data_IF_528960641871
#
_entry.id   IF_528960641871
#
_cell.length_a   1.000
_cell.length_b   1.000
_cell.length_c   1.000
_cell.angle_alpha   90.00
_cell.angle_beta   90.00
_cell.angle_gamma   90.00
#
_symmetry.space_group_name_H-M   'P 1'
#
loop_
_entity.id
_entity.type
_entity.pdbx_description
1 polymer ?
#
# COMPACT_ATOMS: atom_id res chain seq x y z
N UNK A 1 -10.39 24.68 -8.68
CA UNK A 1 -10.37 23.73 -8.57
C UNK A 1 -9.48 22.71 -9.84
N UNK A 2 -8.75 21.68 -9.97
CA UNK A 2 -8.05 21.93 -11.01
C UNK A 2 -9.38 20.74 -11.80
N UNK A 3 -9.15 20.82 -13.67
CA UNK A 3 -10.07 20.62 -14.31
C UNK A 3 -9.10 19.72 -15.13
N UNK A 4 -9.50 18.65 -15.43
CA UNK A 4 -8.52 17.70 -16.64
C UNK A 4 -9.57 17.12 -17.52
N UNK A 5 -10.28 18.14 -18.15
CA UNK A 5 -11.52 17.45 -18.86
C UNK A 5 -11.57 16.06 -19.94
N UNK A 6 -12.22 15.66 -19.49
CA UNK A 6 -13.68 15.89 -19.21
C UNK A 6 -14.09 15.47 -17.73
N UNK A 7 -13.21 15.50 -17.03
CA UNK A 7 -12.42 15.14 -15.63
C UNK A 7 -12.66 16.46 -14.58
N UNK A 8 -13.47 16.31 -13.73
CA UNK A 8 -12.64 17.57 -12.54
C UNK A 8 -12.69 17.21 -11.08
N UNK A 9 -11.58 18.12 -10.29
CA UNK A 9 -11.35 17.76 -8.94
C UNK A 9 -12.61 18.10 -8.36
N UNK A 10 -13.01 17.24 -7.28
CA UNK A 10 -14.29 17.48 -7.14
C UNK A 10 -14.45 16.80 -5.17
N UNK A 11 -15.11 18.01 -4.15
CA UNK A 11 -15.04 17.79 -2.93
C UNK A 11 -16.38 17.02 -2.65
N UNK A 12 -16.23 16.25 -1.45
CA UNK A 12 -16.64 15.33 -1.07
C UNK A 12 -16.68 15.76 0.83
N UNK A 13 -17.45 15.06 1.12
CA UNK A 13 -17.66 15.15 2.70
C UNK A 13 -16.54 14.15 3.61
N UNK A 14 -16.02 13.09 2.81
CA UNK A 14 -14.89 12.35 3.45
C UNK A 14 -13.60 12.95 3.45
N UNK A 15 -13.41 13.80 2.40
CA UNK A 15 -12.21 14.33 2.23
C UNK A 15 -11.74 15.55 3.67
N UNK A 16 -10.13 15.23 3.84
CA UNK A 16 -9.80 16.16 4.71
C UNK A 16 -9.00 17.15 3.99
N UNK A 17 -8.96 18.56 4.50
CA UNK A 17 -7.85 19.68 4.96
C UNK A 17 -6.62 19.21 5.51
N UNK A 18 -6.15 19.13 5.36
CA UNK A 18 -4.56 18.78 6.18
C UNK A 18 -3.38 19.63 5.55
N UNK A 19 -3.08 20.29 6.57
CA UNK A 19 -1.97 21.61 6.97
C UNK A 19 -0.59 20.79 6.89
N UNK A 20 0.51 20.60 5.65
CA UNK A 20 1.30 20.38 5.40
C UNK A 20 2.89 21.05 5.27
N UNK A 21 3.52 21.22 6.48
CA UNK A 21 4.72 22.15 6.88
C UNK A 21 5.33 22.54 5.11
N UNK A 22 5.37 23.66 5.04
CA UNK A 22 5.87 24.29 4.08
C UNK A 22 5.21 23.78 2.55
N UNK A 23 4.37 23.22 2.75
CA UNK A 23 2.92 22.85 1.57
C UNK A 23 2.08 23.72 1.54
N UNK A 24 1.50 24.06 2.76
CA UNK A 24 0.30 24.44 3.24
C UNK A 24 -0.76 23.43 3.46
N UNK A 25 -1.70 24.06 2.74
CA UNK A 25 -2.90 23.11 3.30
C UNK A 25 -3.42 22.23 1.70
N UNK A 26 -3.49 20.94 1.79
CA UNK A 26 -3.77 19.52 0.74
C UNK A 26 -5.20 19.42 0.98
N UNK A 27 -5.82 19.20 0.00
CA UNK A 27 -7.05 18.04 0.04
C UNK A 27 -6.47 16.70 0.01
N UNK A 28 -7.13 16.03 1.04
CA UNK A 28 -6.61 14.49 1.11
C UNK A 28 -7.74 13.52 1.23
N UNK A 29 -8.26 12.55 0.58
CA UNK A 29 -7.61 12.50 -1.07
C UNK A 29 -7.21 13.51 -1.46
N UNK A 30 -7.21 13.83 -3.25
CA UNK A 30 -7.50 13.88 -4.20
C UNK A 30 -8.60 13.66 -4.97
N UNK A 31 -10.03 13.98 -5.27
CA UNK A 31 -11.14 13.30 -5.91
C UNK A 31 -11.50 13.71 -7.31
N UNK A 32 -11.22 13.04 -8.45
CA UNK A 32 -11.44 13.32 -9.66
C UNK A 32 -12.59 12.38 -10.07
N UNK A 33 -14.14 13.06 -10.37
CA UNK A 33 -15.34 12.60 -11.19
C UNK A 33 -15.36 13.14 -12.76
N UNK A 34 -16.03 12.29 -13.54
CA UNK A 34 -16.60 12.98 -14.88
C UNK A 34 -17.92 14.10 -14.35
N UNK A 35 -17.47 15.02 -15.26
CA UNK A 35 -18.53 16.05 -15.27
C UNK A 35 -19.89 15.63 -15.54
N UNK A 36 -20.70 16.04 -15.27
CA UNK A 36 -22.10 15.29 -15.62
C UNK A 36 -23.13 15.54 -16.92
N UNK A 37 -22.23 16.04 -18.17
CA UNK A 37 -22.44 16.51 -19.26
C UNK A 37 -21.52 15.30 -20.26
N UNK A 38 -20.30 15.38 -19.37
CA UNK A 38 -18.99 14.46 -19.66
C UNK A 38 -19.73 13.27 -21.19
N UNK A 39 -18.55 12.98 -21.64
CA UNK A 39 -18.91 11.70 -22.51
C UNK A 39 -18.11 10.85 -21.65
N UNK A 40 -17.25 10.71 -21.09
CA UNK A 40 -16.61 9.69 -20.17
C UNK A 40 -17.01 8.43 -19.60
N UNK A 41 -18.18 8.18 -20.38
CA UNK A 41 -19.37 7.10 -20.08
C UNK A 41 -18.65 5.26 -20.53
N UNK A 42 -17.53 5.27 -21.28
CA UNK A 42 -16.88 3.68 -21.56
C UNK A 42 -15.89 4.02 -20.96
N UNK A 43 -15.29 2.44 -21.19
CA UNK A 43 -13.82 2.45 -20.15
C UNK A 43 -12.92 2.64 -21.10
N UNK A 44 -13.24 2.24 -22.35
CA UNK A 44 -11.85 3.07 -23.51
C UNK A 44 -11.95 4.88 -23.66
N UNK A 45 -12.95 5.09 -22.97
CA UNK A 45 -12.82 6.79 -22.82
C UNK A 45 -12.00 7.47 -21.75
N UNK A 46 -12.56 6.28 -20.47
CA UNK A 46 -11.61 6.13 -18.77
C UNK A 46 -10.24 6.12 -19.69
N UNK A 47 -9.83 4.71 -19.89
CA UNK A 47 -8.64 4.75 -20.52
C UNK A 47 -7.54 5.57 -21.55
N UNK A 48 -8.44 6.17 -22.00
CA UNK A 48 -7.82 7.49 -22.93
C UNK A 48 -7.52 8.73 -22.31
N UNK A 49 -8.31 8.67 -21.42
CA UNK A 49 -8.21 9.61 -20.50
C UNK A 49 -7.11 9.85 -19.35
N UNK A 50 -7.51 8.71 -18.50
CA UNK A 50 -6.13 8.03 -17.43
C UNK A 50 -4.80 8.44 -18.51
N UNK A 51 -4.52 7.82 -19.95
CA UNK A 51 -3.15 7.62 -20.27
C UNK A 51 -2.64 9.08 -20.59
N UNK A 52 -3.95 9.91 -21.67
CA UNK A 52 -3.37 11.27 -21.51
C UNK A 52 -2.91 12.27 -20.66
N UNK A 53 -3.42 12.26 -19.81
CA UNK A 53 -3.47 12.65 -18.00
C UNK A 53 -2.14 12.39 -17.28
N UNK A 54 -1.56 11.05 -17.44
CA UNK A 54 -1.02 10.20 -16.52
C UNK A 54 0.33 11.09 -15.77
N UNK A 55 0.97 11.77 -16.69
CA UNK A 55 1.97 12.56 -15.97
C UNK A 55 1.30 13.70 -14.70
N UNK A 56 -0.04 14.25 -15.29
CA UNK A 56 -0.45 15.04 -14.63
C UNK A 56 -1.04 14.37 -13.24
N UNK A 57 -1.80 13.65 -13.33
CA UNK A 57 -2.61 12.91 -12.19
C UNK A 57 -1.04 11.90 -11.18
N UNK A 58 -0.32 11.58 -11.68
CA UNK A 58 1.30 11.67 -10.89
C UNK A 58 1.72 12.45 -10.03
N UNK A 59 1.67 13.79 -10.54
CA UNK A 59 2.11 15.28 -10.21
C UNK A 59 1.12 15.10 -9.25
N UNK A 60 0.15 15.01 -9.07
CA UNK A 60 -0.92 15.32 -8.30
C UNK A 60 -1.26 14.35 -7.14
N UNK A 61 -0.74 13.31 -7.26
CA UNK A 61 -0.34 12.11 -6.23
C UNK A 61 0.72 12.09 -5.38
N UNK A 62 1.87 12.97 -5.98
CA UNK A 62 2.94 13.46 -5.23
C UNK A 62 2.64 14.92 -4.32
N UNK A 63 1.44 15.59 -4.32
CA UNK A 63 1.15 16.64 -3.70
C UNK A 63 0.28 16.46 -2.55
N UNK A 64 -0.76 15.40 -2.97
CA UNK A 64 -1.88 15.05 -2.41
C UNK A 64 -1.94 13.90 -1.83
N UNK A 65 -0.84 13.15 -1.95
CA UNK A 65 -0.65 11.68 -1.75
C UNK A 65 -1.38 10.72 -1.31
N UNK A 66 -2.85 11.20 -2.36
CA UNK A 66 -3.30 10.12 -3.00
C UNK A 66 -4.76 10.73 -4.05
N UNK A 67 -5.20 9.88 -4.95
CA UNK A 67 -6.04 10.24 -5.91
C UNK A 67 -7.03 9.15 -5.65
N UNK A 68 -8.62 9.59 -6.16
CA UNK A 68 -9.51 8.94 -6.07
C UNK A 68 -10.22 9.10 -7.33
N UNK A 69 -10.42 8.30 -8.62
CA UNK A 69 -11.20 8.18 -9.15
C UNK A 69 -12.49 7.71 -8.99
N UNK A 70 -13.53 8.31 -9.14
CA UNK A 70 -14.75 8.11 -8.34
C UNK A 70 -15.81 8.07 -9.54
N UNK A 71 -17.09 7.75 -9.59
CA UNK A 71 -18.10 7.18 -10.67
C UNK A 71 -17.43 7.54 -12.35
N UNK A 72 -16.48 6.60 -12.27
CA UNK A 72 -15.29 6.19 -13.87
C UNK A 72 -16.30 4.95 -14.34
N UNK A 73 -16.08 4.73 -15.35
CA UNK A 73 -17.10 3.67 -15.84
C UNK A 73 -15.65 1.92 -15.64
N UNK A 74 -15.93 1.96 -14.83
CA UNK A 74 -14.86 1.07 -14.35
C UNK A 74 -15.32 -0.17 -13.18
N UNK A 75 -16.14 -1.46 -14.00
CA UNK A 75 -16.93 -2.29 -13.43
C UNK A 75 -16.58 -3.34 -13.40
N UNK A 76 -15.36 -3.30 -13.74
CA UNK A 76 -14.44 -5.11 -13.51
C UNK A 76 -13.10 -4.94 -13.24
N UNK A 77 -12.55 -6.02 -12.81
CA UNK A 77 -11.23 -6.63 -12.98
C UNK A 77 -10.18 -6.41 -14.22
N UNK A 78 -11.19 -6.91 -14.95
CA UNK A 78 -10.03 -6.56 -16.61
C UNK A 78 -10.15 -4.61 -16.92
N UNK A 79 -11.32 -4.00 -16.31
CA UNK A 79 -11.43 -2.20 -16.97
C UNK A 79 -10.31 -1.76 -15.65
N UNK A 80 -10.33 -2.20 -14.30
CA UNK A 80 -9.33 -1.59 -13.77
C UNK A 80 -7.69 -2.30 -13.97
N UNK A 81 -7.42 -3.56 -14.64
CA UNK A 81 -6.10 -3.35 -14.91
C UNK A 81 -5.59 -2.99 -16.64
N UNK A 82 -7.15 -2.48 -17.33
CA UNK A 82 -6.84 -2.06 -18.05
C UNK A 82 -6.18 -0.20 -17.80
N UNK A 83 -7.12 0.14 -16.33
CA UNK A 83 -6.94 1.79 -16.29
C UNK A 83 -5.30 1.66 -15.73
N UNK A 84 -5.02 0.54 -14.62
CA UNK A 84 -3.79 0.39 -14.58
C UNK A 84 -2.51 0.43 -15.19
N UNK A 85 -2.76 -0.20 -16.53
CA UNK A 85 -1.81 -0.20 -17.65
C UNK A 85 -1.87 1.38 -18.45
N UNK A 86 -3.04 1.72 -18.52
CA UNK A 86 -3.00 3.30 -18.61
C UNK A 86 -2.03 4.60 -17.78
N UNK A 87 -2.09 4.29 -16.48
CA UNK A 87 -1.13 4.80 -15.69
C UNK A 87 0.23 5.07 -16.16
N UNK A 88 0.35 3.70 -16.71
CA UNK A 88 1.89 3.64 -17.44
C UNK A 88 3.02 3.11 -16.14
N UNK A 89 2.41 3.12 -14.39
CA UNK A 89 3.15 2.63 -13.96
C UNK A 89 3.98 1.04 -13.81
N UNK A 90 5.22 0.67 -13.87
CA UNK A 90 6.05 0.08 -14.17
C UNK A 90 5.27 -1.57 -12.93
N UNK A 91 4.81 -2.78 -13.35
CA UNK A 91 4.19 -3.33 -12.29
C UNK A 91 5.57 -4.14 -11.30
N UNK A 92 4.48 -4.40 -9.86
CA UNK A 92 5.83 -4.79 -8.98
C UNK A 92 5.65 -5.94 -8.98
N UNK A 93 6.36 -6.93 -9.11
CA UNK A 93 6.35 -8.35 -8.96
C UNK A 93 6.29 -8.63 -7.04
N UNK A 94 5.08 -9.39 -6.50
CA UNK A 94 4.49 -9.13 -5.83
C UNK A 94 5.51 -10.77 -5.05
N UNK A 95 6.14 -10.43 -4.35
CA UNK A 95 6.99 -11.60 -3.41
C UNK A 95 7.37 -10.93 -2.12
N UNK A 96 6.89 -11.98 -0.91
CA UNK A 96 7.58 -12.19 0.51
C UNK A 96 6.07 -11.05 1.15
N UNK A 97 5.05 -10.74 0.60
CA UNK A 97 3.82 -10.62 0.95
C UNK A 97 3.19 -11.33 2.47
N UNK A 98 2.35 -10.83 3.64
CA UNK A 98 1.86 -11.18 4.86
C UNK A 98 0.67 -12.20 4.37
N UNK A 99 0.07 -11.86 3.48
CA UNK A 99 -1.53 -12.74 3.15
C UNK A 99 -1.78 -13.41 1.72
N UNK A 100 -1.75 -14.47 1.92
CA UNK A 100 -2.48 -14.90 0.71
C UNK A 100 -3.19 -14.16 -0.58
N UNK A 101 -2.87 -14.21 -1.98
CA UNK A 101 -3.31 -13.62 -2.86
C UNK A 101 -4.00 -14.33 -3.98
N UNK A 102 -4.92 -14.09 -4.71
CA UNK A 102 -5.20 -14.53 -5.83
C UNK A 102 -5.48 -13.93 -6.69
N UNK A 103 -4.36 -14.38 -7.71
CA UNK A 103 -4.34 -13.59 -8.99
C UNK A 103 -6.12 -13.62 -9.82
N UNK A 104 -6.56 -12.54 -10.02
CA UNK A 104 -7.89 -12.55 -11.19
C UNK A 104 -7.51 -12.45 -12.69
N UNK A 105 -6.91 -10.97 -12.77
CA UNK A 105 -6.46 -11.18 -14.13
C UNK A 105 -4.60 -10.54 -14.42
N UNK A 106 -4.68 -10.17 -14.84
CA UNK A 106 -3.13 -9.48 -15.20
C UNK A 106 -2.21 -9.31 -14.11
N UNK A 107 -2.21 -8.12 -13.67
CA UNK A 107 -1.34 -7.17 -12.37
C UNK A 107 -2.80 -7.20 -11.41
N UNK A 108 -3.72 -7.94 -11.22
CA UNK A 108 -5.30 -7.75 -10.67
C UNK A 108 -5.20 -8.99 -9.57
N UNK A 109 -4.88 -9.05 -8.42
CA UNK A 109 -4.92 -9.59 -7.69
C UNK A 109 -6.22 -9.39 -6.15
N UNK A 110 -6.45 -10.14 -5.23
CA UNK A 110 -7.28 -9.91 -3.89
C UNK A 110 -6.57 -9.06 -3.03
N UNK A 111 -7.08 -8.57 -2.70
CA UNK A 111 -6.20 -6.99 -1.25
C UNK A 111 -5.91 -8.00 0.01
N UNK A 112 -6.72 -8.47 0.29
CA UNK A 112 -6.72 -9.16 1.72
C UNK A 112 -7.86 -10.08 2.06
N UNK A 113 -7.76 -11.61 2.42
CA UNK A 113 -8.37 -12.30 2.65
C UNK A 113 -8.88 -13.21 3.90
N UNK A 114 -8.31 -11.98 5.01
CA UNK A 114 -8.53 -11.90 6.53
C UNK A 114 -10.04 -12.08 6.17
N UNK A 115 -10.43 -12.52 8.21
CA UNK A 115 -11.80 -12.69 8.27
C UNK A 115 -12.12 -11.00 8.28
N UNK A 116 -13.77 -10.69 7.83
CA UNK A 116 -14.39 -9.52 7.69
C UNK A 116 -14.23 -8.50 9.22
N UNK A 117 -14.21 -8.93 9.90
CA UNK A 117 -14.41 -8.39 11.80
C UNK A 117 -12.54 -8.31 12.17
N UNK A 118 -11.88 -8.50 11.51
CA UNK A 118 -10.57 -8.30 11.42
C UNK A 118 -10.02 -6.96 11.24
N UNK A 119 -9.65 -5.97 12.12
CA UNK A 119 -9.51 -4.53 11.57
C UNK A 119 -7.59 -4.99 11.13
N UNK A 120 -7.59 -4.10 10.02
CA UNK A 120 -6.32 -4.20 10.01
C UNK A 120 -5.68 -3.39 10.08
N UNK A 121 -4.17 -3.34 10.98
CA UNK A 121 -3.44 -1.87 11.32
C UNK A 121 -2.76 -1.30 10.20
N UNK A 122 -2.64 0.24 10.27
CA UNK A 122 -2.12 0.68 9.24
C UNK A 122 -0.39 0.43 9.03
N UNK A 123 -0.30 0.61 7.82
CA UNK A 123 0.97 -0.16 7.45
C UNK A 123 1.17 0.64 5.71
N UNK A 124 2.79 0.94 5.36
CA UNK A 124 3.16 1.25 4.25
C UNK A 124 3.00 -0.42 3.56
N UNK A 125 2.41 -0.47 2.33
CA UNK A 125 2.94 -2.49 1.92
C UNK A 125 4.11 -2.50 1.16
N UNK A 126 4.49 -4.12 1.85
CA UNK A 126 5.99 -4.36 2.20
C UNK A 126 7.07 -3.78 2.20
N UNK A 127 6.68 -2.73 3.81
CA UNK A 127 7.49 -2.01 4.45
C UNK A 127 8.59 -2.59 4.78
N UNK A 128 8.75 -3.97 5.50
CA UNK A 128 9.99 -4.84 6.08
C UNK A 128 10.99 -5.46 4.48
N UNK A 129 10.62 -5.30 3.23
CA UNK A 129 11.20 -5.55 2.21
C UNK A 129 11.90 -4.54 1.43
N UNK A 130 13.39 -4.80 1.22
CA UNK A 130 13.80 -4.39 0.58
C UNK A 130 13.35 -3.50 -1.13
N UNK A 131 12.76 -3.97 -1.39
CA UNK A 131 11.85 -3.73 -2.37
C UNK A 131 10.54 -3.79 -2.02
N UNK A 132 10.11 -2.38 -2.09
CA UNK A 132 8.86 -2.26 -1.88
C UNK A 132 8.19 -1.27 -3.00
N UNK A 133 7.10 -1.50 -3.14
CA UNK A 133 6.14 -0.67 -4.40
C UNK A 133 6.31 0.84 -3.80
N UNK A 134 6.13 1.67 -5.09
CA UNK A 134 5.87 3.07 -5.21
C UNK A 134 4.81 3.35 -4.86
N UNK A 135 3.82 3.27 -5.55
CA UNK A 135 2.32 3.10 -5.98
C UNK A 135 1.49 1.70 -5.80
N UNK A 136 0.46 2.11 -5.38
CA UNK A 136 -0.27 1.15 -4.84
C UNK A 136 -1.81 1.55 -5.37
N UNK A 137 -2.86 0.89 -6.26
CA UNK A 137 -4.28 0.32 -6.71
C UNK A 137 -4.89 0.14 -6.23
N UNK A 138 -6.19 0.70 -5.44
CA UNK A 138 -7.45 -0.32 -5.36
C UNK A 138 -8.24 0.11 -6.06
N UNK A 139 -9.44 -0.92 -5.92
CA UNK A 139 -10.45 -1.16 -6.82
C UNK A 139 -11.51 -2.21 -6.17
N UNK A 140 -13.01 -1.15 -6.43
CA UNK A 140 -14.09 -1.16 -5.22
C UNK A 140 -15.02 -2.67 -6.31
N UNK A 141 -14.91 -3.63 -6.36
CA UNK A 141 -15.58 -4.16 -7.50
C UNK A 141 -16.58 -4.41 -6.72
N UNK A 142 -17.31 -4.70 -5.48
CA UNK A 142 -18.31 -4.79 -4.52
C UNK A 142 -17.87 -4.19 -3.44
N UNK A 143 -18.98 -2.58 -2.87
CA UNK A 143 -19.09 -2.30 -1.78
C UNK A 143 -19.54 -3.03 -0.84
N UNK A 144 -19.19 -3.15 0.20
CA UNK A 144 -19.61 -3.64 1.25
C UNK A 144 -20.84 -2.81 1.67
N UNK A 145 -21.68 -3.97 2.26
CA UNK A 145 -22.77 -3.54 3.15
C UNK A 145 -23.17 -2.31 4.01
N UNK A 146 -21.59 -2.28 4.77
CA UNK A 146 -21.01 -1.55 6.05
C UNK A 146 -19.91 -1.56 6.49
N UNK A 147 -19.17 -0.49 6.61
CA UNK A 147 -17.58 -0.66 7.19
C UNK A 147 -17.11 -1.16 5.60
N UNK A 148 -15.77 -1.79 5.56
CA UNK A 148 -15.21 -2.38 4.70
C UNK A 148 -14.60 -1.27 4.08
N UNK A 149 -14.48 0.19 4.83
CA UNK A 149 -13.77 1.42 3.72
C UNK A 149 -12.03 0.61 4.05
N UNK A 150 -11.26 1.03 3.19
CA UNK A 150 -9.52 1.13 3.04
C UNK A 150 -9.58 2.40 4.04
N UNK A 151 -9.21 3.19 5.14
CA UNK A 151 -8.79 4.03 5.88
C UNK A 151 -7.11 4.01 5.33
N UNK A 152 -6.68 5.54 4.79
CA UNK A 152 -5.56 6.50 4.45
C UNK A 152 -4.66 7.04 4.83
N UNK A 153 -3.77 7.87 5.31
CA UNK A 153 -3.43 8.50 5.89
C UNK A 153 -1.91 9.06 5.37
N UNK A 154 -1.22 10.00 5.44
CA UNK A 154 -0.03 10.67 5.15
C UNK A 154 0.86 10.71 5.99
N UNK A 155 2.00 9.76 5.82
CA UNK A 155 2.87 9.12 6.65
C UNK A 155 3.34 10.42 7.10
N UNK A 156 4.28 11.35 6.38
CA UNK A 156 5.12 12.76 6.80
C UNK A 156 3.95 13.22 8.05
N UNK A 157 3.00 13.46 7.54
CA UNK A 157 2.04 14.03 9.05
C UNK A 157 2.51 13.27 10.79
N UNK A 158 2.30 11.85 10.49
CA UNK A 158 2.44 11.07 11.33
C UNK A 158 3.70 11.19 12.05
N UNK A 159 4.94 11.28 10.81
CA UNK A 159 5.99 11.49 11.35
C UNK A 159 6.72 13.01 12.34
N UNK A 160 6.06 13.98 11.44
CA UNK A 160 6.33 15.28 12.16
C UNK A 160 5.49 15.05 13.15
N UNK A 161 4.11 14.56 13.69
CA UNK A 161 3.61 14.59 14.87
C UNK A 161 4.31 13.87 15.89
N UNK A 162 4.89 12.72 15.78
CA UNK A 162 5.24 11.79 16.37
C UNK A 162 6.95 12.67 16.77
N UNK A 163 7.68 13.17 16.00
CA UNK A 163 8.93 13.87 16.13
C UNK A 163 8.61 15.36 16.88
N UNK A 164 7.39 15.58 17.07
CA UNK A 164 7.01 16.85 17.94
C UNK A 164 7.02 16.31 19.20
N UNK A 165 6.10 15.19 19.44
CA UNK A 165 5.29 14.68 20.57
C UNK A 165 6.38 13.98 21.59
N UNK A 166 7.40 13.29 20.47
CA UNK A 166 8.42 12.41 21.52
C UNK A 166 9.80 12.44 20.33
N UNK A 167 10.26 13.76 20.80
CA UNK A 167 11.75 13.96 20.15
C UNK A 167 12.94 12.67 20.42
N UNK A 168 12.81 12.56 21.58
CA UNK A 168 13.56 11.68 22.60
C UNK A 168 13.59 9.88 21.53
N UNK A 169 12.25 9.40 21.66
CA UNK A 169 11.90 8.55 20.77
C UNK A 169 12.38 8.45 19.52
N UNK A 170 12.44 9.40 18.60
CA UNK A 170 12.68 9.09 17.54
C UNK A 170 13.85 9.50 17.11
N UNK A 171 14.54 10.22 17.92
CA UNK A 171 16.30 9.79 18.21
C UNK A 171 16.65 8.80 18.34
N UNK A 172 16.08 7.75 19.47
CA UNK A 172 16.18 6.67 19.93
C UNK A 172 16.24 5.94 18.68
N UNK A 173 15.26 5.67 17.99
CA UNK A 173 14.60 4.84 16.94
C UNK A 173 15.23 4.86 15.85
N UNK A 174 15.88 6.27 15.41
CA UNK A 174 16.92 6.63 14.21
C UNK A 174 18.23 6.25 14.40
N UNK A 175 18.48 6.22 15.67
CA UNK A 175 19.87 5.26 16.06
C UNK A 175 20.09 4.06 15.85
N UNK A 176 18.87 3.37 17.03
CA UNK A 176 18.85 1.88 16.97
C UNK A 176 18.33 1.23 15.95
N UNK A 177 17.42 1.59 15.10
CA UNK A 177 15.98 1.23 14.24
C UNK A 177 15.62 0.33 14.86
N UNK A 178 15.12 -0.56 13.91
CA UNK A 178 13.60 -1.81 14.09
C UNK A 178 14.17 -3.17 13.69
N UNK A 179 13.78 -4.39 14.65
CA UNK A 179 13.77 -5.62 14.51
C UNK A 179 12.69 -6.13 14.06
N UNK A 180 11.94 -7.16 13.36
CA UNK A 180 10.82 -7.80 13.28
C UNK A 180 10.85 -9.23 14.16
N UNK A 181 9.88 -9.58 14.89
CA UNK A 181 10.04 -11.49 14.50
C UNK A 181 8.87 -11.71 14.42
N UNK A 182 8.56 -12.99 13.68
CA UNK A 182 7.20 -13.35 13.50
C UNK A 182 7.80 -15.39 13.31
N UNK A 183 6.53 -15.49 13.62
CA UNK A 183 6.53 -17.03 13.63
C UNK A 183 5.29 -17.37 12.70
N UNK A 184 6.17 -17.95 11.85
CA UNK A 184 5.65 -18.35 10.39
C UNK A 184 4.77 -20.19 10.72
N UNK A 185 3.72 -20.00 10.51
CA UNK A 185 3.61 -21.87 10.64
C UNK A 185 3.98 -22.58 9.15
N UNK A 186 3.76 -24.02 9.46
CA UNK A 186 3.99 -24.83 8.40
C UNK A 186 3.35 -24.41 7.23
N UNK A 187 2.18 -24.45 6.90
CA UNK A 187 0.99 -24.83 5.80
C UNK A 187 0.48 -22.98 6.40
N UNK A 188 -0.07 -22.30 5.14
CA UNK A 188 -0.84 -20.86 5.19
C UNK A 188 -2.36 -21.30 6.33
N UNK A 189 -2.82 -20.21 7.24
CA UNK A 189 -3.58 -20.29 8.51
C UNK A 189 -5.01 -19.06 7.35
N UNK A 190 -5.80 -19.52 6.76
CA UNK A 190 -6.36 -18.64 6.07
C UNK A 190 -7.97 -17.91 7.82
N UNK A 191 -7.29 -18.34 8.83
CA UNK A 191 -8.20 -18.02 9.76
C UNK A 191 -7.29 -16.47 10.55
N UNK A 192 -6.16 -16.18 10.14
CA UNK A 192 -4.95 -15.53 10.88
C UNK A 192 -4.71 -14.49 9.84
N UNK A 193 -4.84 -12.94 10.35
CA UNK A 193 -4.41 -12.13 9.81
C UNK A 193 -2.70 -11.89 9.28
N UNK A 194 -1.85 -12.67 9.69
CA UNK A 194 -0.54 -13.24 9.57
C UNK A 194 -0.53 -14.97 9.28
N UNK A 195 -1.64 -15.06 9.15
CA UNK A 195 -1.40 -16.87 8.86
C UNK A 195 -0.41 -17.38 7.54
N UNK A 196 0.42 -16.44 6.62
CA UNK A 196 1.27 -16.86 5.56
C UNK A 196 1.96 -17.74 6.71
N UNK A 197 2.34 -19.52 6.08
CA UNK A 197 3.15 -20.24 6.38
C UNK A 197 4.64 -20.25 5.76
N UNK A 198 5.74 -20.78 6.32
CA UNK A 198 6.66 -20.78 5.83
C UNK A 198 7.33 -21.11 4.75
N UNK A 199 6.39 -21.73 4.18
CA UNK A 199 6.33 -22.34 2.81
C UNK A 199 6.22 -21.68 1.27
N UNK A 200 5.04 -21.03 1.81
CA UNK A 200 4.51 -19.96 0.97
C UNK A 200 5.31 -18.24 0.91
N UNK A 201 5.86 -18.54 2.40
CA UNK A 201 6.95 -17.31 2.60
C UNK A 201 8.09 -17.49 1.71
N UNK A 202 9.08 -18.58 1.75
CA UNK A 202 10.02 -18.68 1.01
C UNK A 202 10.02 -19.53 -0.64
N UNK A 203 8.45 -19.40 -0.68
CA UNK A 203 8.32 -20.31 -1.88
C UNK A 203 9.15 -21.52 -2.42
N UNK A 204 9.13 -22.54 -1.17
CA UNK A 204 10.00 -23.89 -0.97
C UNK A 204 9.53 -24.53 -0.33
N UNK A 205 9.63 -26.03 -0.01
CA UNK A 205 9.45 -26.99 1.29
C UNK A 205 10.39 -27.78 1.48
N UNK A 206 11.72 -27.19 0.97
CA UNK A 206 13.14 -27.63 1.44
C UNK A 206 13.51 -26.45 2.30
N UNK A 207 14.04 -26.76 3.94
CA UNK A 207 13.92 -26.17 4.89
C UNK A 207 15.65 -25.54 4.54
N UNK A 208 16.78 -25.93 4.07
CA UNK A 208 17.85 -25.33 3.73
C UNK A 208 17.81 -24.39 2.42
N UNK A 209 16.84 -24.58 1.40
CA UNK A 209 16.58 -23.29 0.95
C UNK A 209 15.92 -21.89 1.28
N UNK A 210 15.08 -22.81 2.19
CA UNK A 210 14.77 -21.58 3.59
C UNK A 210 15.67 -20.36 3.80
N UNK A 211 16.58 -21.22 4.15
CA UNK A 211 17.76 -20.87 5.06
C UNK A 211 18.58 -20.15 4.39
N UNK A 212 18.81 -20.58 3.06
CA UNK A 212 19.56 -19.87 1.88
C UNK A 212 19.10 -18.55 1.42
N UNK A 213 17.86 -18.22 1.24
CA UNK A 213 17.37 -17.06 1.22
C UNK A 213 17.06 -16.01 2.42
N UNK A 214 17.26 -16.95 3.61
CA UNK A 214 17.28 -15.84 4.72
C UNK A 214 18.48 -15.36 4.97
N UNK A 215 19.42 -16.26 4.47
CA UNK A 215 20.47 -15.11 4.62
C UNK A 215 20.99 -14.30 3.43
N UNK A 216 20.80 -14.22 2.53
CA UNK A 216 20.48 -13.25 1.64
C UNK A 216 19.67 -12.34 1.58
N UNK A 217 18.45 -12.41 2.55
CA UNK A 217 17.97 -11.44 3.42
C UNK A 217 18.32 -10.79 4.25
N UNK A 218 19.39 -11.27 4.96
CA UNK A 218 20.03 -10.69 6.35
C UNK A 218 19.13 -11.35 7.44
N UNK A 219 18.33 -12.20 7.04
CA UNK A 219 17.41 -12.39 8.26
C UNK A 219 17.62 -14.23 9.26
N UNK A 220 17.27 -14.03 10.09
CA UNK A 220 18.08 -15.10 11.01
C UNK A 220 16.64 -15.78 11.00
N UNK A 221 17.04 -17.38 11.43
CA UNK A 221 16.14 -18.30 11.57
C UNK A 221 15.95 -19.19 12.57
N UNK A 222 14.70 -19.67 12.91
CA UNK A 222 15.09 -20.56 14.18
C UNK A 222 13.78 -21.59 14.09
N UNK A 223 13.94 -22.82 13.51
CA UNK A 223 12.79 -23.70 13.80
C UNK A 223 12.23 -23.87 15.22
N UNK A 224 11.38 -23.52 15.42
CA UNK A 224 10.64 -24.42 16.70
C UNK A 224 10.20 -25.83 16.57
N UNK A 225 9.93 -26.52 17.37
CA UNK A 225 9.45 -28.10 18.04
C UNK A 225 8.35 -28.37 16.69
N UNK A 226 7.89 -27.53 16.90
CA UNK A 226 6.15 -27.79 16.31
C UNK A 226 6.29 -27.81 14.75
N UNK A 227 7.23 -27.49 14.20
CA UNK A 227 7.76 -27.18 12.94
C UNK A 227 7.60 -25.81 11.81
N UNK A 228 6.78 -25.11 12.76
CA UNK A 228 6.72 -23.56 12.73
C UNK A 228 7.99 -22.95 12.64
N UNK A 229 8.79 -21.83 11.95
CA UNK A 229 9.20 -21.14 11.68
C UNK A 229 9.65 -19.76 12.02
N UNK A 230 10.52 -19.47 13.27
CA UNK A 230 10.37 -18.45 13.85
C UNK A 230 11.69 -17.46 13.04
N UNK A 231 11.31 -16.35 12.29
CA UNK A 231 12.21 -15.22 11.64
C UNK A 231 12.44 -13.66 12.31
N UNK A 232 13.33 -13.39 12.47
CA UNK A 232 14.33 -12.33 12.80
C UNK A 232 14.84 -11.62 11.41
N UNK A 233 14.25 -10.35 11.07
CA UNK A 233 14.53 -9.33 10.49
C UNK A 233 16.14 -8.76 10.66
N UNK A 234 16.71 -8.33 9.87
CA UNK A 234 17.88 -7.33 10.03
C UNK A 234 17.45 -6.14 10.76
N UNK A 235 18.34 -5.26 11.54
CA UNK A 235 17.69 -3.91 11.67
C UNK A 235 17.37 -2.90 10.50
N UNK A 236 16.35 -2.54 10.59
CA UNK A 236 15.76 -1.45 9.58
C UNK A 236 15.55 -0.28 10.67
N UNK A 237 15.36 0.52 8.83
CA UNK A 237 15.38 1.86 9.62
C UNK A 237 13.89 1.96 9.89
N UNK A 238 13.75 2.35 11.18
CA UNK A 238 12.21 3.14 11.52
C UNK A 238 11.68 3.94 10.18
N UNK A 239 12.03 4.93 9.84
CA UNK A 239 11.99 6.24 9.20
C UNK A 239 12.68 6.09 7.96
N UNK A 240 11.90 6.80 7.18
CA UNK A 240 12.97 7.17 5.54
C UNK A 240 12.38 8.18 5.14
N UNK A 241 13.78 8.93 4.40
CA UNK A 241 13.10 10.09 3.16
C UNK A 241 12.92 9.03 2.29
N UNK A 242 11.18 10.00 1.62
CA UNK A 242 10.91 9.85 0.71
C UNK A 242 11.51 10.92 -0.47
N UNK A 243 12.80 10.21 -1.50
CA UNK A 243 13.85 11.11 -2.42
C UNK A 243 12.53 12.36 -3.29
N UNK A 244 11.39 11.35 -3.74
CA UNK A 244 10.39 12.33 -4.09
C UNK A 244 10.19 13.56 -3.93
N UNK A 245 9.29 13.63 -2.77
CA UNK A 245 9.19 14.74 -1.69
C UNK A 245 10.19 15.69 -1.21
N UNK A 246 11.60 15.10 -0.24
CA UNK A 246 12.29 15.37 0.42
C UNK A 246 11.60 15.16 1.93
N UNK A 247 10.52 14.35 1.60
CA UNK A 247 10.10 14.39 3.50
C UNK A 247 10.42 13.01 3.84
N UNK A 248 10.47 13.40 5.91
CA UNK A 248 10.54 12.19 6.34
C UNK A 248 9.29 11.73 6.39
N UNK A 249 9.13 9.77 6.64
CA UNK A 249 7.89 8.88 6.68
C UNK A 249 8.71 8.41 7.58
N UNK A 250 7.23 8.06 8.29
CA UNK A 250 7.33 6.80 9.37
C UNK A 250 7.46 5.45 8.07
N UNK A 251 8.95 4.55 8.52
CA UNK A 251 9.07 3.40 7.43
C UNK A 251 8.55 2.24 8.32
N UNK A 252 7.69 1.83 9.30
CA UNK A 252 7.02 1.30 9.97
C UNK A 252 6.48 0.31 9.53
N UNK A 253 6.21 -0.84 9.63
CA UNK A 253 5.28 -1.92 8.82
C UNK A 253 4.04 -2.58 9.62
N UNK A 254 3.29 -1.63 10.85
CA UNK A 254 1.85 -1.72 11.57
C UNK A 254 2.27 -0.90 12.49
N UNK A 255 1.24 -0.47 12.40
CA UNK A 255 0.63 0.29 14.40
C UNK A 255 -0.30 -0.22 14.95
N UNK A 256 0.12 -1.60 15.57
CA UNK A 256 -1.03 -1.81 16.92
C UNK A 256 -1.76 -1.46 17.31
#
# INVERSE_FOLDING_TARGET
MEVLTPARAANFEFQRQLDVPNEGTVTFPLVFTPEAESKLSTIEEAVAWVDTNKAKLLELAKVHGAILLRDFPISTAEHFDAIGKAVGLEEFPYIGGAAPRTVITGSVFTANESPADQLIPYHHELAQSKNHPLHIMFYCDKPADKGGETPICLSNLIYEQISREFPDFMEEIGKKGVKYIRVLPVEDDATSAIGRGWQSTFMTTDAKEAERQAEELGMTLEWLPDGSLKTTSPILSATKLDERTGKSVHGMARFS
#
